data_IF_534306316209
#
_entry.id   IF_534306316209
#
_cell.length_a   1.000
_cell.length_b   1.000
_cell.length_c   1.000
_cell.angle_alpha   90.00
_cell.angle_beta   90.00
_cell.angle_gamma   90.00
#
_symmetry.space_group_name_H-M   'P 1'
#
loop_
_entity.id
_entity.type
_entity.pdbx_description
1 polymer ?
#
# COMPACT_ATOMS: atom_id res chain seq x y z
N UNK A 1 2.38 -0.66 1.60
CA UNK A 1 2.96 -1.12 0.52
C UNK A 1 2.62 -0.67 -0.39
N UNK A 2 3.13 0.05 -1.59
CA UNK A 2 2.61 0.52 -2.58
C UNK A 2 1.43 -0.70 -3.37
N UNK A 3 0.42 -0.56 -3.59
CA UNK A 3 -0.49 -1.24 -4.48
C UNK A 3 -0.07 -1.89 -5.78
N UNK A 4 0.53 -1.07 -6.88
CA UNK A 4 0.87 -1.90 -7.64
C UNK A 4 1.92 -3.00 -7.60
N UNK A 5 2.39 -2.95 -6.59
CA UNK A 5 3.46 -4.52 -6.01
C UNK A 5 2.31 -5.47 -6.17
N UNK A 6 1.21 -5.24 -5.40
CA UNK A 6 0.17 -6.36 -4.65
C UNK A 6 0.02 -7.28 -5.21
N UNK A 7 -0.38 -6.95 -6.65
CA UNK A 7 -1.22 -8.07 -7.67
C UNK A 7 0.38 -8.49 -8.32
N UNK A 8 1.47 -7.89 -8.53
CA UNK A 8 2.76 -8.77 -9.01
C UNK A 8 3.34 -9.59 -8.31
N UNK A 9 3.41 -9.45 -6.94
CA UNK A 9 3.93 -10.37 -5.96
C UNK A 9 3.26 -11.51 -5.50
N UNK A 10 1.57 -11.42 -5.46
CA UNK A 10 0.52 -12.04 -5.86
C UNK A 10 0.86 -13.09 -6.56
N UNK A 11 0.70 -12.57 -7.78
CA UNK A 11 1.37 -13.44 -8.87
C UNK A 11 2.41 -14.26 -9.15
N UNK A 12 3.74 -13.58 -9.10
CA UNK A 12 4.76 -14.20 -8.34
C UNK A 12 5.35 -15.63 -7.30
N UNK A 13 4.98 -14.96 -6.56
CA UNK A 13 4.60 -15.74 -5.59
C UNK A 13 3.59 -16.89 -5.54
N UNK A 14 2.56 -16.83 -6.34
CA UNK A 14 1.27 -18.35 -6.68
C UNK A 14 2.34 -19.35 -8.09
N UNK A 15 2.88 -18.31 -8.40
CA UNK A 15 3.89 -19.18 -9.68
C UNK A 15 5.06 -20.01 -8.87
N UNK A 16 5.99 -19.50 -7.93
CA UNK A 16 6.87 -20.01 -7.11
C UNK A 16 5.94 -21.36 -6.44
N UNK A 17 4.93 -21.05 -5.63
CA UNK A 17 4.12 -22.15 -5.08
C UNK A 17 3.34 -23.07 -5.98
N UNK A 18 3.30 -22.74 -7.25
CA UNK A 18 2.90 -24.08 -8.18
C UNK A 18 4.53 -24.81 -8.29
N UNK A 19 5.60 -24.05 -8.50
CA UNK A 19 6.57 -24.34 -8.50
C UNK A 19 7.48 -25.67 -7.96
N UNK A 20 6.75 -25.39 -6.67
CA UNK A 20 6.92 -26.34 -5.21
C UNK A 20 8.07 -25.47 -4.85
N UNK A 21 8.24 -24.09 -4.60
CA UNK A 21 8.72 -23.37 -3.49
C UNK A 21 8.40 -23.76 -2.15
N UNK A 22 9.19 -23.55 -1.02
CA UNK A 22 8.63 -23.44 0.09
C UNK A 22 8.81 -22.29 0.28
N UNK A 23 7.81 -21.45 1.33
CA UNK A 23 7.31 -20.11 1.59
C UNK A 23 8.59 -19.32 2.19
N UNK A 24 9.26 -19.71 2.63
CA UNK A 24 10.48 -18.80 3.22
C UNK A 24 11.62 -18.53 2.01
N UNK A 25 11.63 -19.63 0.69
CA UNK A 25 12.50 -19.30 -0.26
C UNK A 25 11.51 -18.16 -1.14
N UNK A 26 10.21 -18.28 -1.03
CA UNK A 26 9.47 -17.72 -1.58
C UNK A 26 9.51 -15.97 -1.19
N UNK A 27 9.75 -16.26 0.22
CA UNK A 27 9.70 -14.60 0.61
C UNK A 27 10.95 -14.07 0.68
N UNK A 28 12.13 -14.54 0.47
CA UNK A 28 13.25 -13.99 0.48
C UNK A 28 13.83 -13.70 -1.16
N UNK A 29 12.99 -14.50 -1.62
CA UNK A 29 13.05 -13.88 -3.47
C UNK A 29 12.30 -12.35 -3.53
N UNK A 30 10.87 -12.58 -3.25
CA UNK A 30 10.41 -11.37 -3.20
C UNK A 30 10.95 -10.15 -2.61
N UNK A 31 11.47 -10.22 -1.29
CA UNK A 31 12.08 -9.75 -0.60
C UNK A 31 13.58 -9.03 -1.00
N UNK A 32 14.01 -9.85 -1.60
CA UNK A 32 15.82 -9.63 -2.52
C UNK A 32 15.46 -9.28 -3.90
N UNK A 33 14.59 -9.55 -4.86
CA UNK A 33 14.32 -8.57 -6.05
C UNK A 33 13.67 -7.21 -5.41
N UNK A 34 12.79 -7.24 -4.38
CA UNK A 34 12.16 -5.71 -3.44
C UNK A 34 13.45 -4.68 -3.29
N UNK A 35 14.41 -5.92 -2.79
CA UNK A 35 15.51 -4.97 -2.47
C UNK A 35 16.38 -4.36 -3.25
N UNK A 36 16.60 -5.33 -4.80
CA UNK A 36 17.85 -4.82 -6.33
C UNK A 36 16.74 -4.10 -6.63
N UNK A 37 15.46 -4.04 -6.81
CA UNK A 37 14.61 -2.89 -7.36
C UNK A 37 14.45 -1.78 -7.02
N UNK A 38 15.04 -1.47 -5.57
CA UNK A 38 15.03 0.06 -4.38
C UNK A 38 15.95 0.65 -5.40
N UNK A 39 17.28 -0.15 -5.69
CA UNK A 39 18.41 0.66 -6.43
C UNK A 39 18.31 1.13 -8.09
N UNK A 40 17.01 0.27 -8.58
CA UNK A 40 16.37 0.88 -9.30
C UNK A 40 16.01 2.30 -9.88
N UNK A 41 15.03 2.80 -8.62
CA UNK A 41 14.43 3.63 -8.15
C UNK A 41 15.78 5.01 -7.97
N UNK A 42 16.41 4.57 -7.14
CA UNK A 42 17.40 5.35 -6.63
C UNK A 42 18.41 5.85 -8.00
N UNK A 43 18.15 4.88 -8.85
CA UNK A 43 19.63 5.40 -9.99
C UNK A 43 18.67 6.37 -11.22
N UNK A 44 17.17 6.10 -11.00
CA UNK A 44 16.19 6.76 -11.48
C UNK A 44 15.96 8.45 -11.44
N UNK A 45 15.97 8.13 -10.02
CA UNK A 45 15.78 9.33 -9.26
C UNK A 45 17.40 10.49 -10.07
N UNK A 46 18.49 10.02 -10.96
CA UNK A 46 19.26 10.99 -11.44
C UNK A 46 19.39 11.28 -12.78
N UNK A 47 18.05 10.12 -13.59
CA UNK A 47 17.91 10.48 -15.01
C UNK A 47 16.20 11.08 -15.16
N UNK A 48 15.85 11.33 -14.08
CA UNK A 48 14.53 12.23 -14.19
C UNK A 48 14.11 13.11 -15.10
N UNK A 49 15.27 14.15 -15.19
CA UNK A 49 14.87 14.68 -16.64
C UNK A 49 14.68 15.01 -17.81
N UNK A 50 15.53 13.26 -18.06
CA UNK A 50 15.70 12.75 -19.42
C UNK A 50 13.90 11.66 -19.24
N UNK A 51 13.53 11.33 -18.70
CA UNK A 51 12.11 10.41 -18.23
C UNK A 51 11.74 11.62 -18.22
N UNK A 52 10.95 12.83 -18.48
CA UNK A 52 9.83 14.09 -17.85
C UNK A 52 9.38 13.81 -19.41
N UNK A 53 10.38 13.58 -20.34
CA UNK A 53 9.81 13.59 -21.99
C UNK A 53 8.87 12.35 -21.95
N UNK A 54 8.77 11.19 -21.49
CA UNK A 54 7.97 10.32 -21.47
C UNK A 54 6.88 10.71 -20.59
N UNK A 55 7.20 10.86 -19.12
CA UNK A 55 6.22 10.81 -17.70
C UNK A 55 5.80 12.40 -18.62
N UNK A 56 4.47 12.02 -18.85
CA UNK A 56 3.49 13.31 -19.02
C UNK A 56 2.55 13.01 -17.84
N UNK A 57 2.05 14.37 -17.43
CA UNK A 57 0.90 14.46 -16.05
C UNK A 57 -0.25 13.20 -16.89
N UNK A 58 -0.68 13.00 -18.19
CA UNK A 58 -1.25 12.03 -18.60
C UNK A 58 -0.71 11.01 -18.75
N UNK A 59 0.00 10.42 -18.95
CA UNK A 59 0.70 9.19 -18.77
C UNK A 59 0.32 9.32 -17.48
N UNK A 60 1.16 9.65 -16.54
CA UNK A 60 0.86 9.06 -15.01
C UNK A 60 -0.39 8.86 -14.20
N UNK A 61 -1.55 9.43 -14.89
CA UNK A 61 -2.98 9.41 -14.95
C UNK A 61 -3.06 8.14 -15.11
N UNK A 62 -2.96 7.90 -16.60
CA UNK A 62 -3.68 6.35 -16.84
C UNK A 62 -3.25 4.89 -15.82
N UNK A 63 -1.55 5.23 -15.56
CA UNK A 63 -0.92 4.41 -14.97
C UNK A 63 -1.73 4.50 -13.57
N UNK A 64 -1.79 5.69 -12.78
CA UNK A 64 -2.48 5.80 -11.59
C UNK A 64 -3.76 4.61 -12.00
N UNK A 65 -4.73 5.09 -12.98
CA UNK A 65 -5.90 4.48 -13.44
C UNK A 65 -5.90 3.18 -13.32
N UNK A 66 -4.66 2.54 -14.48
CA UNK A 66 -4.91 0.98 -13.85
C UNK A 66 -4.07 0.48 -13.09
N UNK A 67 -3.05 0.77 -12.30
CA UNK A 67 -3.35 0.30 -10.96
C UNK A 67 -4.32 0.16 -10.52
N UNK A 68 -5.22 1.29 -10.06
CA UNK A 68 -6.51 1.06 -9.10
C UNK A 68 -6.94 0.29 -9.85
N UNK A 69 -7.68 -0.19 -11.26
CA UNK A 69 -8.71 -0.82 -11.45
C UNK A 69 -8.65 -2.96 -11.61
N UNK A 70 -6.67 -2.58 -11.67
CA UNK A 70 -6.14 -4.37 -11.34
C UNK A 70 -6.20 -4.33 -10.38
N UNK A 71 -6.17 -3.39 -9.35
CA UNK A 71 -6.65 -3.90 -7.68
C UNK A 71 -8.12 -4.25 -7.26
N UNK A 72 -8.86 -3.89 -8.21
CA UNK A 72 -10.56 -4.48 -8.18
C UNK A 72 -10.89 -5.64 -8.29
N UNK A 73 -9.60 -6.32 -8.82
CA UNK A 73 -10.20 -7.78 -9.04
C UNK A 73 -9.66 -8.43 -7.42
N UNK A 74 -8.77 -7.82 -6.52
CA UNK A 74 -8.15 -8.37 -5.58
C UNK A 74 -9.25 -7.72 -4.24
N UNK A 75 -9.95 -6.44 -4.52
CA UNK A 75 -10.92 -6.23 -3.71
C UNK A 75 -12.18 -7.19 -3.88
N UNK A 76 -12.80 -7.48 -5.13
CA UNK A 76 -13.70 -8.45 -5.02
C UNK A 76 -13.29 -9.29 -4.43
N UNK A 77 -12.12 -10.05 -4.53
CA UNK A 77 -11.84 -11.23 -3.85
C UNK A 77 -11.87 -11.32 -2.38
N UNK A 78 -11.54 -10.13 -2.05
CA UNK A 78 -11.74 -9.99 -0.48
C UNK A 78 -12.78 -9.66 -0.12
N UNK A 79 -13.88 -9.22 -0.70
CA UNK A 79 -14.81 -9.07 -0.62
C UNK A 79 -15.92 -10.18 -0.11
N UNK A 80 -15.53 -11.27 -1.09
CA UNK A 80 -15.93 -12.39 -1.54
C UNK A 80 -15.83 -13.67 0.05
N UNK A 81 -15.01 -13.42 0.87
CA UNK A 81 -14.26 -13.53 1.99
C UNK A 81 -12.60 -14.13 1.39
N UNK A 82 -12.21 -13.59 0.58
CA UNK A 82 -10.70 -13.41 0.01
C UNK A 82 -10.32 -14.89 -0.08
N UNK A 83 -8.86 -15.46 -0.23
CA UNK A 83 -8.19 -16.17 -1.12
C UNK A 83 -8.60 -17.07 -0.71
N UNK A 84 -8.78 -17.61 0.97
CA UNK A 84 -8.89 -18.49 1.62
C UNK A 84 -10.46 -19.26 1.80
N UNK A 85 -11.58 -18.41 1.46
CA UNK A 85 -12.59 -18.83 1.34
C UNK A 85 -12.73 -19.31 -0.12
N UNK A 86 -12.27 -18.99 -1.11
CA UNK A 86 -11.51 -18.87 -2.76
C UNK A 86 -11.62 -20.64 -3.13
N UNK A 87 -10.19 -21.03 -1.62
CA UNK A 87 -9.64 -22.47 -1.70
C UNK A 87 -10.55 -23.49 -1.44
N UNK A 88 -11.46 -22.86 -0.11
CA UNK A 88 -12.38 -23.77 0.46
C UNK A 88 -13.66 -23.90 0.08
N UNK A 89 -14.12 -23.42 -1.10
CA UNK A 89 -15.43 -23.34 -1.71
C UNK A 89 -16.21 -22.74 -0.90
N UNK A 90 -15.96 -21.86 0.15
CA UNK A 90 -17.19 -20.88 1.00
C UNK A 90 -16.53 -19.63 0.12
N UNK A 91 -16.46 -19.46 -0.74
CA UNK A 91 -16.25 -17.68 -1.66
C UNK A 91 -17.82 -17.38 -2.20
N UNK A 92 -18.13 -16.34 -1.19
CA UNK A 92 -19.55 -15.96 -1.56
C UNK A 92 -20.76 -16.24 -0.80
N UNK A 93 -19.86 -16.84 0.35
CA UNK A 93 -20.65 -16.95 1.48
C UNK A 93 -21.44 -15.59 2.06
N UNK A 94 -23.77 -15.58 1.94
CA UNK A 94 -24.23 -14.99 2.21
C UNK A 94 -23.33 -13.83 3.72
N UNK A 95 -22.60 -14.43 4.57
CA UNK A 95 -22.27 -13.94 5.99
C UNK A 95 -21.12 -12.58 5.03
N UNK A 96 -20.23 -13.17 4.47
CA UNK A 96 -19.17 -12.32 3.87
C UNK A 96 -19.39 -11.67 2.45
N UNK A 97 -20.57 -11.78 1.96
CA UNK A 97 -21.12 -10.51 0.96
C UNK A 97 -21.96 -9.36 2.14
N UNK A 98 -22.84 -10.00 3.30
CA UNK A 98 -23.28 -8.94 3.86
C UNK A 98 -22.73 -7.95 4.51
N UNK A 99 -21.76 -8.39 5.01
CA UNK A 99 -20.49 -6.93 5.85
C UNK A 99 -19.76 -6.44 4.39
N UNK A 100 -19.73 -6.98 3.59
CA UNK A 100 -18.50 -5.91 2.60
C UNK A 100 -19.46 -5.19 2.31
N UNK A 101 -20.64 -5.78 1.82
CA UNK A 101 -21.57 -4.64 1.33
C UNK A 101 -22.46 -3.64 1.84
N UNK A 102 -22.34 -3.60 3.49
CA UNK A 102 -22.47 -2.94 4.70
C UNK A 102 -21.38 -2.25 4.86
N UNK A 103 -20.44 -2.59 4.90
CA UNK A 103 -19.07 -1.62 4.70
C UNK A 103 -18.89 -0.82 3.97
N UNK A 104 -19.60 -1.25 2.09
CA UNK A 104 -19.81 -0.22 1.30
C UNK A 104 -20.55 0.43 0.90
N UNK A 105 -21.77 0.32 1.51
CA UNK A 105 -22.68 1.42 1.64
C UNK A 105 -22.45 2.32 2.80
N UNK A 106 -21.77 1.98 3.88
CA UNK A 106 -21.53 3.21 4.96
C UNK A 106 -20.39 3.86 4.11
N UNK A 107 -19.13 3.41 3.36
CA UNK A 107 -18.44 4.28 2.85
C UNK A 107 -19.08 5.45 1.55
N UNK A 108 -19.87 4.52 0.76
CA UNK A 108 -20.42 5.20 0.25
C UNK A 108 -21.43 6.71 0.68
N UNK A 109 -22.01 6.31 1.85
CA UNK A 109 -23.37 6.94 2.38
C UNK A 109 -21.96 8.35 3.13
N UNK A 110 -20.89 7.86 3.79
CA UNK A 110 -20.18 8.63 3.91
C UNK A 110 -19.22 9.46 3.25
N UNK A 111 -19.02 9.25 1.73
CA UNK A 111 -18.77 9.85 0.94
C UNK A 111 -19.44 10.77 0.20
N UNK A 112 -20.55 10.71 0.23
CA UNK A 112 -21.86 11.42 -0.74
C UNK A 112 -22.13 12.74 1.00
N UNK A 113 -21.74 12.30 1.85
CA UNK A 113 -21.97 13.86 2.52
C UNK A 113 -21.35 14.63 2.36
N UNK A 114 -22.06 16.12 3.00
CA UNK A 114 -21.26 17.43 2.24
C UNK A 114 -20.38 17.74 3.29
N UNK A 115 -19.91 17.25 4.55
CA UNK A 115 -18.97 17.65 5.06
C UNK A 115 -17.71 17.43 4.95
N UNK A 116 -16.46 17.39 4.48
CA UNK A 116 -15.51 17.12 3.97
C UNK A 116 -14.53 16.36 5.20
N UNK A 117 -14.66 16.20 6.42
CA UNK A 117 -14.38 15.52 7.15
C UNK A 117 -14.42 14.29 7.50
N UNK A 118 -16.00 14.10 7.22
CA UNK A 118 -16.71 12.62 7.27
C UNK A 118 -16.49 12.00 6.00
N UNK A 119 -15.96 13.21 4.93
CA UNK A 119 -15.86 11.99 3.41
C UNK A 119 -14.43 11.68 3.37
N UNK A 120 -13.95 11.81 4.17
CA UNK A 120 -12.20 11.40 4.56
C UNK A 120 -12.29 10.45 5.36
N UNK A 121 -12.89 10.28 6.67
CA UNK A 121 -13.35 9.63 7.62
C UNK A 121 -14.02 8.43 7.22
N UNK A 122 -14.60 8.18 5.98
CA UNK A 122 -15.56 7.33 5.79
C UNK A 122 -15.15 6.06 5.59
N UNK A 123 -13.80 5.91 4.91
CA UNK A 123 -13.29 4.48 5.12
C UNK A 123 -13.37 4.02 6.26
N UNK A 124 -12.08 5.07 7.14
CA UNK A 124 -12.18 4.35 8.47
C UNK A 124 -13.62 4.10 9.56
N UNK A 125 -14.51 5.00 9.50
CA UNK A 125 -16.02 4.63 9.87
C UNK A 125 -16.16 3.26 9.31
N UNK A 126 -16.73 2.89 8.29
CA UNK A 126 -16.84 1.88 7.40
C UNK A 126 -16.15 0.48 7.71
N UNK A 127 -14.74 0.91 7.84
CA UNK A 127 -14.11 -0.33 8.89
C UNK A 127 -14.12 -0.66 10.01
N UNK A 128 -14.50 0.70 10.99
CA UNK A 128 -14.98 0.56 12.02
C UNK A 128 -16.10 -0.63 12.46
N UNK A 129 -17.33 0.06 11.82
CA UNK A 129 -18.67 -0.65 11.75
C UNK A 129 -18.70 -1.99 10.99
N UNK A 130 -17.66 -2.83 9.96
CA UNK A 130 -17.79 -3.48 9.18
C UNK A 130 -17.07 -4.84 10.24
N UNK A 131 -16.03 -3.95 11.12
CA UNK A 131 -15.50 -4.57 11.99
C UNK A 131 -16.51 -5.11 12.98
N UNK A 132 -16.99 -4.32 13.81
CA UNK A 132 -18.08 -4.82 14.87
C UNK A 132 -19.15 -5.65 14.09
N UNK A 133 -19.17 -5.44 13.24
CA UNK A 133 -20.29 -6.59 12.44
C UNK A 133 -19.97 -7.64 12.41
N UNK A 134 -18.92 -7.71 11.95
CA UNK A 134 -17.88 -9.04 12.26
C UNK A 134 -17.73 -9.56 13.46
N UNK A 135 -17.44 -9.03 14.67
CA UNK A 135 -17.52 -9.19 15.88
C UNK A 135 -18.45 -9.86 16.61
N UNK A 136 -20.20 -9.62 15.93
CA UNK A 136 -21.25 -10.17 16.35
C UNK A 136 -21.61 -11.57 15.53
N UNK A 137 -21.24 -11.25 14.34
CA UNK A 137 -20.81 -12.71 13.72
C UNK A 137 -20.32 -13.63 13.77
N UNK A 138 -19.16 -13.45 14.70
CA UNK A 138 -18.71 -14.37 15.57
C UNK A 138 -17.08 -14.62 14.50
N UNK A 139 -17.12 -13.89 13.62
CA UNK A 139 -16.03 -14.52 12.44
C UNK A 139 -14.27 -14.07 12.98
N UNK A 140 -14.27 -13.24 13.94
CA UNK A 140 -13.20 -12.66 14.47
C UNK A 140 -12.20 -13.85 15.45
N UNK A 141 -11.28 -14.43 15.38
CA UNK A 141 -10.81 -15.45 16.31
C UNK A 141 -9.53 -14.44 17.21
N UNK A 142 -9.91 -14.21 18.07
CA UNK A 142 -9.15 -13.54 19.07
C UNK A 142 -7.64 -14.40 19.79
N UNK A 143 -7.46 -15.66 19.18
CA UNK A 143 -6.79 -16.75 19.87
C UNK A 143 -5.43 -16.30 19.52
N UNK A 144 -5.20 -15.80 17.91
CA UNK A 144 -3.68 -15.47 17.97
C UNK A 144 -3.10 -13.84 18.76
N UNK A 145 -3.97 -13.40 20.07
CA UNK A 145 -3.45 -12.56 20.37
C UNK A 145 -2.89 -12.62 21.83
N UNK A 146 -3.30 -13.65 22.09
CA UNK A 146 -2.79 -13.97 23.89
C UNK A 146 -1.79 -14.12 24.00
N UNK A 147 -0.96 -14.46 23.02
CA UNK A 147 0.36 -14.70 23.54
C UNK A 147 1.71 -13.85 22.45
N UNK A 148 1.19 -12.44 22.16
CA UNK A 148 2.16 -11.60 21.36
C UNK A 148 2.71 -10.65 22.25
N UNK A 149 4.31 -10.80 21.63
CA UNK A 149 5.37 -9.97 22.91
C UNK A 149 5.13 -8.78 22.74
N UNK A 150 5.24 -7.98 23.69
CA UNK A 150 4.97 -6.47 23.98
C UNK A 150 5.38 -5.44 23.01
N UNK A 151 6.87 -5.87 22.67
CA UNK A 151 7.81 -5.17 21.70
C UNK A 151 7.69 -6.04 20.60
N UNK A 152 8.06 -5.76 19.68
CA UNK A 152 8.78 -6.50 18.58
C UNK A 152 9.96 -5.66 17.84
N UNK A 153 11.17 -5.82 17.66
CA UNK A 153 11.89 -4.97 17.00
C UNK A 153 12.11 -5.43 15.77
N UNK A 154 11.78 -5.07 14.41
CA UNK A 154 12.32 -5.99 13.09
C UNK A 154 13.81 -5.77 12.81
N UNK A 155 14.37 -7.05 12.66
CA UNK A 155 15.16 -7.86 12.54
C UNK A 155 15.73 -7.90 10.88
N UNK A 156 16.62 -6.84 10.54
CA UNK A 156 17.02 -7.00 9.40
C UNK A 156 17.50 -8.10 8.46
N UNK A 157 16.53 -8.93 6.96
CA UNK A 157 16.98 -9.88 6.42
C UNK A 157 16.67 -11.05 7.23
N UNK A 158 15.47 -10.95 7.89
CA UNK A 158 14.93 -12.32 8.86
C UNK A 158 14.56 -13.54 8.07
N UNK A 159 14.02 -13.09 6.37
CA UNK A 159 13.89 -14.32 5.18
C UNK A 159 15.09 -14.87 4.78
N UNK A 160 16.36 -14.18 4.96
CA UNK A 160 17.05 -14.49 4.15
C UNK A 160 16.89 -13.28 3.20
N UNK A 161 18.21 -13.57 2.01
CA UNK A 161 18.39 -13.07 0.53
C UNK A 161 18.38 -13.86 -0.39
N UNK A 162 17.40 -14.11 -1.31
CA UNK A 162 17.45 -14.75 -2.62
C UNK A 162 17.06 -13.77 -3.61
N UNK A 163 17.91 -13.88 -5.23
CA UNK A 163 17.95 -12.78 -5.85
C UNK A 163 17.70 -13.94 -7.51
N UNK A 164 17.21 -13.89 -7.84
CA UNK A 164 16.32 -14.37 -9.31
C UNK A 164 16.08 -13.34 -10.47
N UNK A 165 17.37 -13.26 -11.35
CA UNK A 165 17.03 -12.09 -12.52
C UNK A 165 15.69 -12.19 -13.12
N UNK A 166 15.37 -13.23 -13.79
CA UNK A 166 13.82 -13.07 -14.03
C UNK A 166 12.93 -12.37 -13.35
N UNK A 167 12.73 -12.99 -12.10
CA UNK A 167 11.76 -12.09 -11.24
C UNK A 167 12.08 -10.82 -11.13
N UNK A 168 13.75 -10.12 -11.22
CA UNK A 168 13.83 -8.89 -11.30
C UNK A 168 13.36 -7.85 -12.48
N UNK A 169 13.30 -8.46 -13.66
CA UNK A 169 12.68 -8.04 -14.84
C UNK A 169 11.17 -8.03 -14.42
N UNK A 170 10.84 -8.87 -13.67
CA UNK A 170 9.09 -8.30 -13.93
C UNK A 170 8.85 -7.21 -12.83
N UNK A 171 9.49 -7.57 -11.56
CA UNK A 171 9.53 -6.76 -10.54
C UNK A 171 9.70 -5.06 -10.78
N UNK A 172 11.09 -5.06 -11.07
CA UNK A 172 11.88 -3.92 -11.86
C UNK A 172 10.55 -2.98 -13.07
N UNK A 173 10.18 -3.42 -13.64
CA UNK A 173 9.26 -2.54 -14.28
C UNK A 173 8.13 -1.95 -13.87
N UNK A 174 7.79 -2.76 -12.29
CA UNK A 174 7.09 -2.07 -11.73
C UNK A 174 7.23 -1.22 -11.24
N UNK A 175 8.88 -1.11 -10.09
CA UNK A 175 9.61 -0.04 -9.94
C UNK A 175 9.13 1.16 -10.82
N UNK A 176 9.60 0.85 -11.84
CA UNK A 176 9.88 1.67 -13.02
C UNK A 176 8.35 2.73 -12.74
N UNK A 177 7.38 1.82 -13.06
CA UNK A 177 5.93 2.34 -12.76
C UNK A 177 5.89 3.23 -11.24
N UNK A 178 6.77 2.46 -10.25
CA UNK A 178 6.23 3.64 -9.04
C UNK A 178 6.94 4.53 -9.16
N UNK A 179 8.44 4.57 -10.00
CA UNK A 179 8.62 6.46 -10.16
C UNK A 179 7.51 7.51 -10.66
N UNK A 180 6.96 6.90 -12.07
CA UNK A 180 5.73 7.60 -12.57
C UNK A 180 4.61 8.25 -11.56
N UNK A 181 4.64 7.41 -10.81
CA UNK A 181 2.98 7.35 -9.43
C UNK A 181 4.06 8.56 -8.50
N UNK A 182 5.30 8.34 -8.08
CA UNK A 182 5.76 9.12 -7.36
C UNK A 182 6.01 10.48 -7.69
N UNK A 183 6.15 10.57 -9.10
CA UNK A 183 6.23 12.15 -9.60
C UNK A 183 5.14 13.01 -9.87
N UNK A 184 4.00 11.81 -10.23
CA UNK A 184 2.66 11.90 -10.42
C UNK A 184 1.74 12.62 -8.93
N UNK A 185 2.50 11.83 -7.59
CA UNK A 185 1.96 12.43 -6.38
C UNK A 185 3.02 14.07 -5.96
N UNK A 186 3.95 13.58 -6.03
CA UNK A 186 4.81 14.55 -5.51
C UNK A 186 4.20 16.48 -6.32
N UNK A 187 3.79 16.06 -7.34
CA UNK A 187 3.41 17.00 -8.26
C UNK A 187 1.96 17.43 -7.92
N UNK A 188 1.14 17.06 -7.92
CA UNK A 188 -0.06 16.89 -7.15
C UNK A 188 0.00 17.75 -5.37
N UNK A 189 0.74 17.22 -4.95
CA UNK A 189 1.31 18.00 -3.82
C UNK A 189 1.75 19.24 -3.53
N UNK A 190 2.78 19.33 -4.62
CA UNK A 190 3.26 20.48 -5.22
C UNK A 190 1.97 21.86 -5.58
N UNK A 191 1.11 21.27 -6.60
CA UNK A 191 0.01 21.58 -6.72
C UNK A 191 -1.38 22.43 -5.59
N UNK A 192 -1.29 21.60 -4.31
CA UNK A 192 -2.36 21.49 -3.90
C UNK A 192 -1.60 22.17 -2.46
N UNK A 193 -0.75 22.88 -2.39
CA UNK A 193 0.41 23.22 -1.67
C UNK A 193 0.64 24.80 -1.78
N UNK A 194 0.49 24.77 -3.17
CA UNK A 194 0.33 26.12 -3.99
C UNK A 194 2.17 26.73 -4.34
N UNK A 195 2.69 25.16 -4.21
CA UNK A 195 4.09 25.17 -4.82
C UNK A 195 4.57 25.23 -6.58
N UNK A 196 5.55 26.25 -6.57
CA UNK A 196 5.82 25.93 -8.22
C UNK A 196 6.27 24.23 -8.90
N UNK A 197 5.23 24.14 -9.79
CA UNK A 197 5.75 23.02 -10.55
C UNK A 197 6.24 23.13 -11.91
N UNK A 198 7.23 23.95 -12.06
CA UNK A 198 7.94 24.33 -13.15
C UNK A 198 9.32 24.94 -12.37
N UNK A 199 10.59 25.18 -12.65
CA UNK A 199 11.89 25.41 -12.91
C UNK A 199 12.74 24.73 -12.06
N UNK A 200 13.52 25.12 -11.10
CA UNK A 200 14.96 24.50 -11.26
C UNK A 200 14.05 23.45 -9.41
N UNK A 201 13.71 24.42 -9.01
CA UNK A 201 13.25 24.02 -7.43
C UNK A 201 11.89 22.61 -7.31
N UNK A 202 11.35 22.78 -8.27
CA UNK A 202 10.45 22.25 -8.76
C UNK A 202 11.25 20.65 -9.40
N UNK A 203 12.02 20.70 -9.96
CA UNK A 203 12.99 19.95 -10.42
C UNK A 203 13.73 19.03 -9.32
N UNK A 204 14.39 20.15 -8.80
CA UNK A 204 15.29 19.40 -7.34
C UNK A 204 13.97 18.74 -6.52
N UNK A 205 13.01 19.49 -6.07
CA UNK A 205 11.67 18.53 -5.12
C UNK A 205 11.39 17.06 -5.93
N UNK A 206 11.34 17.29 -7.30
CA UNK A 206 11.28 15.80 -7.60
C UNK A 206 12.09 14.76 -7.95
N UNK A 207 13.71 15.53 -7.64
CA UNK A 207 14.56 14.22 -7.73
C UNK A 207 14.86 13.79 -6.36
N UNK A 208 14.80 15.11 -5.21
CA UNK A 208 14.73 14.55 -4.00
C UNK A 208 13.52 13.58 -3.34
N UNK A 209 12.53 13.69 -3.75
CA UNK A 209 11.22 12.94 -3.22
C UNK A 209 11.55 11.80 -4.06
N UNK A 210 11.86 11.50 -5.18
CA UNK A 210 11.95 10.08 -5.57
C UNK A 210 13.14 8.92 -5.49
N UNK A 211 14.20 10.00 -4.67
CA UNK A 211 15.33 9.37 -4.23
C UNK A 211 14.65 9.31 -2.92
N UNK A 212 14.08 9.70 -1.98
CA UNK A 212 13.15 9.61 -0.72
C UNK A 212 12.64 8.47 -1.09
N UNK A 213 11.91 8.26 -2.26
CA UNK A 213 11.03 7.11 -2.31
C UNK A 213 11.51 5.70 -2.30
N UNK A 214 12.98 5.44 -3.58
CA UNK A 214 13.99 4.73 -3.34
C UNK A 214 14.74 3.85 -1.99
N UNK A 215 15.25 5.29 -1.34
CA UNK A 215 15.66 4.93 -0.22
C UNK A 215 14.82 4.15 0.73
N UNK A 216 13.93 4.97 0.75
CA UNK A 216 12.62 4.41 1.95
C UNK A 216 12.30 2.99 1.53
N UNK A 217 11.87 2.83 0.46
CA UNK A 217 12.01 1.00 -0.22
C UNK A 217 13.01 0.14 0.13
N UNK A 218 14.30 0.88 0.06
CA UNK A 218 15.64 0.02 0.32
C UNK A 218 15.39 -0.35 1.51
N UNK A 219 15.29 0.68 2.28
CA UNK A 219 15.46 0.79 4.13
C UNK A 219 14.09 -0.29 4.31
N UNK A 220 12.59 -0.39 3.83
CA UNK A 220 11.59 -1.27 3.90
C UNK A 220 12.16 -2.71 3.38
N UNK A 221 12.87 -2.58 2.35
CA UNK A 221 13.15 -4.14 2.04
C UNK A 221 14.11 -4.89 3.22
N UNK A 222 15.21 -4.40 3.76
CA UNK A 222 16.29 -4.56 4.53
C UNK A 222 15.10 -5.22 5.92
N UNK A 223 14.66 -4.31 6.20
CA UNK A 223 13.44 -4.71 7.20
C UNK A 223 12.38 -5.44 6.80
N UNK A 224 12.46 -5.93 5.86
CA UNK A 224 11.63 -7.65 5.62
C UNK A 224 10.13 -6.71 5.35
N UNK A 225 9.66 -5.23 4.43
CA UNK A 225 8.57 -5.11 3.72
C UNK A 225 8.56 -4.74 2.49
N UNK A 226 7.36 -4.96 1.79
CA UNK A 226 7.20 -4.70 0.32
C UNK A 226 7.48 -3.54 0.16
N UNK A 227 8.14 -3.27 -1.28
CA UNK A 227 8.53 -2.24 -1.63
C UNK A 227 7.21 -0.78 -1.64
N UNK A 228 7.00 0.30 -1.44
CA UNK A 228 6.54 1.40 -0.60
C UNK A 228 7.06 2.69 -1.68
N UNK A 229 6.09 3.44 -1.53
CA UNK A 229 5.90 4.64 -2.64
C UNK A 229 5.01 6.06 -2.20
N UNK A 230 4.74 6.55 -2.42
CA UNK A 230 4.24 8.35 -2.09
C UNK A 230 2.65 7.63 -1.95
N UNK A 231 1.83 8.43 -0.90
CA UNK A 231 0.92 8.11 -0.61
C UNK A 231 -0.17 9.52 -0.62
N UNK A 232 -0.86 9.52 -1.89
CA UNK A 232 -1.47 9.95 -2.85
C UNK A 232 -2.47 11.08 -1.81
N UNK A 233 -3.52 9.82 -1.09
CA UNK A 233 -4.78 10.64 -0.24
C UNK A 233 -3.86 11.52 0.76
N UNK A 234 -3.05 11.90 0.91
CA UNK A 234 -2.48 12.93 1.69
C UNK A 234 -2.83 14.26 0.67
N UNK A 235 -2.97 14.28 -0.14
CA UNK A 235 -3.15 15.73 -0.96
C UNK A 235 -4.40 16.01 -0.86
N UNK A 236 -5.51 15.21 -0.86
CA UNK A 236 -7.04 15.01 -0.32
C UNK A 236 -7.13 16.12 0.96
N UNK A 237 -6.25 15.34 1.75
CA UNK A 237 -6.34 16.35 3.23
C UNK A 237 -5.85 17.34 3.15
N UNK A 238 -4.50 17.63 2.69
CA UNK A 238 -3.70 18.82 2.27
C UNK A 238 -4.86 20.06 1.93
N UNK A 239 -5.43 19.69 0.55
CA UNK A 239 -6.84 20.51 -0.37
C UNK A 239 -7.84 20.84 0.74
N UNK A 240 -8.13 20.00 1.83
CA UNK A 240 -9.23 20.18 2.55
C UNK A 240 -9.04 20.99 3.88
N UNK A 241 -7.70 20.80 4.47
CA UNK A 241 -7.11 21.21 5.72
C UNK A 241 -6.19 22.40 4.96
N UNK A 242 -6.26 22.99 4.15
CA UNK A 242 -5.29 23.49 3.90
C UNK A 242 -3.70 23.68 4.60
N UNK A 243 -3.30 22.73 5.14
CA UNK A 243 -2.48 22.51 6.07
C UNK A 243 -1.85 21.74 5.40
N UNK A 244 -0.36 22.54 4.39
CA UNK A 244 0.78 21.60 3.45
C UNK A 244 2.54 21.53 5.07
N UNK A 245 2.07 21.18 5.93
CA UNK A 245 3.12 21.26 7.12
C UNK A 245 3.80 20.18 7.30
N UNK A 246 5.44 20.31 7.21
CA UNK A 246 6.50 19.44 7.32
C UNK A 246 6.31 18.60 8.49
N UNK A 247 5.71 19.48 9.77
CA UNK A 247 5.91 19.09 11.07
C UNK A 247 4.55 18.45 11.52
N UNK A 248 3.38 18.28 10.67
CA UNK A 248 2.55 17.43 10.84
C UNK A 248 2.69 16.59 10.18
N UNK A 249 3.36 15.82 9.11
CA UNK A 249 3.92 14.92 8.51
C UNK A 249 5.17 14.11 9.63
N UNK A 250 5.98 14.86 10.20
CA UNK A 250 6.82 14.54 11.73
C UNK A 250 6.03 14.02 12.14
N UNK A 251 5.27 14.53 13.25
CA UNK A 251 4.53 14.26 13.99
C UNK A 251 3.34 12.73 13.66
N UNK A 252 2.69 12.54 12.55
CA UNK A 252 2.41 11.10 12.47
C UNK A 252 3.47 10.18 12.12
N UNK A 253 4.72 10.33 11.37
CA UNK A 253 5.76 9.77 11.17
C UNK A 253 6.53 9.08 12.45
N UNK A 254 6.49 9.97 13.74
CA UNK A 254 6.54 8.96 14.94
C UNK A 254 5.87 8.56 15.30
N UNK A 255 4.65 8.92 15.24
CA UNK A 255 3.40 8.01 16.22
C UNK A 255 3.57 6.88 15.13
N UNK A 256 3.54 6.55 14.16
CA UNK A 256 3.47 5.22 13.30
C UNK A 256 5.09 4.43 13.77
N UNK A 257 6.09 4.76 13.99
CA UNK A 257 6.85 4.07 14.38
C UNK A 257 6.95 3.76 15.69
N UNK A 258 6.28 4.45 16.77
CA UNK A 258 5.86 3.89 18.04
C UNK A 258 4.74 3.47 17.76
N UNK A 259 3.83 3.42 17.10
CA UNK A 259 2.91 2.26 17.09
C UNK A 259 3.57 1.03 16.46
N UNK A 260 4.27 0.92 15.03
CA UNK A 260 4.53 -0.27 14.75
C UNK A 260 5.86 -1.47 15.90
N UNK A 261 6.00 -0.31 16.62
CA UNK A 261 6.93 -1.20 17.87
C UNK A 261 6.22 -2.36 18.37
N UNK A 262 4.48 -2.08 18.67
CA UNK A 262 3.42 -2.80 19.61
C UNK A 262 3.09 -3.51 18.26
N UNK A 263 3.16 -5.33 18.41
CA UNK A 263 2.67 -6.13 17.82
C UNK A 263 0.99 -6.08 18.32
N UNK A 264 0.68 -5.59 19.05
CA UNK A 264 -1.12 -5.33 19.48
C UNK A 264 -1.57 -4.85 18.57
N UNK A 265 -0.91 -3.98 17.29
CA UNK A 265 -1.30 -2.73 17.08
C UNK A 265 -1.59 -3.69 15.42
N UNK A 266 0.02 -4.45 14.94
CA UNK A 266 0.00 -5.18 13.92
C UNK A 266 -1.28 -6.78 13.87
N UNK A 267 -1.61 -7.16 15.22
CA UNK A 267 -2.07 -8.34 15.82
C UNK A 267 -3.74 -7.79 15.07
N UNK A 268 -4.14 -6.68 16.16
CA UNK A 268 -5.54 -5.75 15.65
C UNK A 268 -5.74 -5.75 13.91
N UNK A 269 -4.61 -5.05 13.38
CA UNK A 269 -4.94 -5.18 11.92
C UNK A 269 -5.54 -6.77 11.17
N UNK A 270 -4.65 -7.52 11.47
CA UNK A 270 -4.74 -8.95 11.14
C UNK A 270 -6.05 -9.40 11.39
N UNK A 271 -6.34 -9.16 12.68
CA UNK A 271 -8.28 -9.68 12.69
C UNK A 271 -9.05 -9.28 12.02
N UNK A 272 -8.94 -7.93 11.38
CA UNK A 272 -10.04 -7.53 10.82
C UNK A 272 -10.06 -8.29 9.46
N UNK A 273 -11.80 -9.19 9.05
CA UNK A 273 -11.67 -9.93 8.12
C UNK A 273 -11.49 -9.25 6.76
N UNK A 274 -11.12 -10.47 5.74
CA UNK A 274 -10.85 -10.20 4.53
C UNK A 274 -12.27 -9.36 4.05
N UNK A 275 -13.69 -9.80 4.20
CA UNK A 275 -14.76 -9.06 3.75
C UNK A 275 -14.81 -7.78 4.01
N UNK A 276 -14.30 -6.79 4.93
CA UNK A 276 -14.38 -5.66 5.48
C UNK A 276 -13.64 -4.99 5.26
N UNK A 277 -12.28 -5.48 4.75
CA UNK A 277 -11.16 -5.09 4.07
C UNK A 277 -11.35 -5.00 2.36
N UNK A 278 -12.32 -5.99 1.92
CA UNK A 278 -12.79 -5.82 0.74
C UNK A 278 -14.05 -4.78 0.34
N UNK A 279 -14.42 -4.74 1.32
CA UNK A 279 -15.78 -3.43 0.82
C UNK A 279 -15.82 -1.87 1.48
N UNK A 280 -14.07 -1.75 2.25
CA UNK A 280 -13.22 -0.49 2.66
C UNK A 280 -12.70 0.00 1.28
#
# INVERSE_FOLDING_TARGET
>A
VNFSFVTVMIALGSSMKSDGFHEELIMSSLLGVSFVGAFLVVGSSFILPYLRRVITPTVSGIVVLMIGLSLIKVGIIDFGGGFAAKSSGTFGNYEHLGVGLLVLIVVIGFNCCRSPLLRMGGIAIGLCVGYIASLCLGMVDFRSMRNLPLITIPHPFKYGFSFSFHQFLVVGTIYLLSVLEAVGDITATAMVSRRPIQGEEYQSRLKGGVLANGLNSFVSAVFNTFPNSCFGQNNGVIQLTGVASRYVGFVVALMLIVLGLFPAVSGFVQHIPEPVLGGA
#
